data_IF_227102688609
#
_entry.id   IF_227102688609
#
_cell.length_a   1.000
_cell.length_b   1.000
_cell.length_c   1.000
_cell.angle_alpha   90.00
_cell.angle_beta   90.00
_cell.angle_gamma   90.00
#
_symmetry.space_group_name_H-M   'P 1'
#
loop_
_entity.id
_entity.type
_entity.pdbx_description
1 polymer ?
#
# COMPACT_ATOMS: atom_id res chain seq x y z
N UNK A 1 -45.47 20.58 -12.61
CA UNK A 1 -44.24 21.12 -12.57
C UNK A 1 -44.37 21.02 -11.01
N UNK A 2 -42.91 20.11 -10.40
CA UNK A 2 -41.69 19.37 -11.56
C UNK A 2 -41.34 18.71 -10.60
N UNK A 3 -40.36 17.48 -11.28
CA UNK A 3 -39.96 16.42 -10.56
C UNK A 3 -38.66 16.65 -9.76
N UNK A 4 -38.66 16.45 -8.30
CA UNK A 4 -37.62 16.31 -7.30
C UNK A 4 -36.52 15.42 -7.87
N UNK A 5 -36.05 15.48 -8.47
CA UNK A 5 -34.44 14.45 -8.91
C UNK A 5 -33.79 14.67 -7.70
N UNK A 6 -33.64 13.28 -6.87
CA UNK A 6 -32.62 13.42 -6.06
C UNK A 6 -31.26 13.25 -6.77
N UNK A 7 -30.63 14.83 -6.46
CA UNK A 7 -29.66 15.17 -7.03
C UNK A 7 -28.28 13.98 -6.91
N UNK A 8 -27.77 13.02 -7.57
CA UNK A 8 -26.45 12.20 -7.17
C UNK A 8 -25.28 13.36 -6.81
N UNK A 9 -24.87 13.00 -5.56
CA UNK A 9 -23.82 13.56 -5.26
C UNK A 9 -22.62 13.80 -6.54
N UNK A 10 -21.70 15.05 -6.26
CA UNK A 10 -21.16 15.33 -7.83
C UNK A 10 -19.74 14.71 -7.44
N UNK A 11 -19.70 13.68 -8.86
CA UNK A 11 -18.90 12.89 -8.82
C UNK A 11 -17.24 14.00 -8.51
N UNK A 12 -16.97 13.51 -6.94
CA UNK A 12 -15.55 14.06 -6.94
C UNK A 12 -14.66 14.35 -7.71
N UNK A 13 -14.15 15.84 -8.27
CA UNK A 13 -12.90 15.38 -9.07
C UNK A 13 -12.06 14.63 -9.39
N UNK A 14 -10.97 14.89 -10.26
CA UNK A 14 -10.19 13.45 -10.40
C UNK A 14 -8.99 14.28 -9.43
N UNK A 15 -8.59 15.27 -9.39
CA UNK A 15 -8.24 16.22 -8.72
C UNK A 15 -7.67 16.24 -6.80
N UNK A 16 -9.31 15.78 -6.76
CA UNK A 16 -9.84 15.75 -5.02
C UNK A 16 -9.15 14.26 -4.72
N UNK A 17 -8.72 13.44 -5.68
CA UNK A 17 -8.01 12.11 -5.10
C UNK A 17 -6.59 12.75 -4.62
N UNK A 18 -6.17 13.18 -3.60
CA UNK A 18 -4.77 13.59 -3.26
C UNK A 18 -4.71 12.56 -2.92
N UNK A 19 -3.81 11.77 -3.81
CA UNK A 19 -2.65 10.36 -3.20
C UNK A 19 -2.45 10.68 -1.29
N UNK A 20 -3.14 9.83 -0.83
CA UNK A 20 -2.63 10.08 0.75
C UNK A 20 -1.33 9.41 0.56
N UNK A 21 0.12 9.89 0.40
CA UNK A 21 1.38 9.47 1.08
C UNK A 21 0.50 9.21 2.81
N UNK A 22 0.78 8.01 2.73
CA UNK A 22 0.84 7.16 4.69
C UNK A 22 2.02 7.79 4.56
N UNK A 23 2.66 8.13 5.29
CA UNK A 23 4.25 8.53 5.87
C UNK A 23 3.85 6.91 7.17
N UNK A 24 4.56 6.00 6.70
CA UNK A 24 4.43 5.11 7.96
C UNK A 24 5.68 5.56 8.76
N UNK A 25 4.95 5.41 9.98
CA UNK A 25 6.01 6.09 11.22
C UNK A 25 6.26 4.82 11.90
N UNK A 26 8.28 4.28 11.63
CA UNK A 26 8.56 3.19 12.40
C UNK A 26 9.17 3.89 13.10
N UNK A 27 9.16 2.99 14.86
CA UNK A 27 10.06 3.39 15.58
C UNK A 27 11.46 3.40 15.11
N UNK A 28 12.89 3.87 15.83
CA UNK A 28 13.99 3.71 15.48
C UNK A 28 14.74 2.32 15.78
N UNK A 29 14.09 1.03 16.85
CA UNK A 29 14.22 0.13 16.38
C UNK A 29 13.89 -0.65 15.20
N UNK A 30 12.12 -0.59 14.68
CA UNK A 30 11.98 -0.55 13.46
C UNK A 30 12.95 -0.49 12.10
N UNK A 31 13.43 0.87 12.00
CA UNK A 31 14.31 1.11 11.39
C UNK A 31 15.74 0.52 11.05
N UNK A 32 16.04 0.35 12.62
CA UNK A 32 17.44 -0.73 12.46
C UNK A 32 17.02 -1.74 12.06
N UNK A 33 16.37 -1.92 12.50
CA UNK A 33 15.86 -3.95 11.81
C UNK A 33 15.98 -3.61 10.39
N UNK A 34 14.97 -3.17 9.49
CA UNK A 34 15.15 -2.93 8.25
C UNK A 34 16.34 -2.39 7.31
N UNK A 35 17.24 -1.47 8.45
CA UNK A 35 18.59 -1.37 7.60
C UNK A 35 19.69 -2.53 7.47
N UNK A 36 19.38 -3.95 8.71
CA UNK A 36 19.77 -4.91 8.47
C UNK A 36 19.36 -5.51 7.49
N UNK A 37 18.18 -5.70 7.59
CA UNK A 37 17.82 -6.48 6.68
C UNK A 37 18.07 -5.92 5.11
N UNK A 38 18.36 -4.45 4.71
CA UNK A 38 18.98 -4.49 3.63
C UNK A 38 19.96 -4.51 2.69
N UNK A 39 21.21 -4.77 3.92
CA UNK A 39 21.78 -5.62 4.05
C UNK A 39 22.13 -6.91 3.83
N UNK A 40 21.29 -7.66 4.33
CA UNK A 40 21.23 -9.22 4.32
C UNK A 40 20.54 -9.29 3.09
N UNK A 41 19.59 -8.42 2.36
CA UNK A 41 18.78 -8.92 0.87
C UNK A 41 19.26 -8.17 0.00
N UNK A 42 20.81 -7.86 -0.06
CA UNK A 42 21.23 -6.66 -0.77
C UNK A 42 20.65 -6.10 -1.49
N UNK A 43 19.78 -5.53 -1.23
CA UNK A 43 18.54 -4.17 -1.52
C UNK A 43 19.34 -2.93 -1.56
N UNK A 44 19.46 -2.09 -2.77
CA UNK A 44 19.85 -0.72 -2.75
C UNK A 44 19.40 0.13 -1.76
N UNK A 45 18.34 0.06 -1.48
CA UNK A 45 17.24 1.15 -0.53
C UNK A 45 16.74 0.27 0.53
N UNK A 46 16.17 0.80 1.42
CA UNK A 46 15.27 0.58 2.55
C UNK A 46 13.50 0.50 1.77
N UNK A 47 13.42 1.56 0.82
CA UNK A 47 12.13 1.07 -0.12
C UNK A 47 12.00 0.42 -1.00
N UNK A 48 13.21 -0.25 -1.37
CA UNK A 48 13.25 -1.43 -2.32
C UNK A 48 13.18 -2.87 -1.63
N UNK A 49 13.91 -2.71 -0.30
CA UNK A 49 13.46 -3.67 1.04
C UNK A 49 11.98 -4.02 1.28
N UNK A 50 11.48 -3.08 1.07
CA UNK A 50 10.19 -3.34 1.96
C UNK A 50 9.02 -3.60 1.01
N UNK A 51 8.89 -2.79 -0.62
CA UNK A 51 9.10 -3.86 -1.84
C UNK A 51 8.83 -4.73 -2.18
N UNK A 52 9.92 -5.30 -1.69
CA UNK A 52 10.37 -6.96 -1.86
C UNK A 52 9.36 -7.58 -1.01
N UNK A 53 9.41 -7.34 0.22
CA UNK A 53 8.52 -7.97 1.24
C UNK A 53 7.01 -7.75 0.98
N UNK A 54 6.36 -6.66 0.51
CA UNK A 54 5.23 -6.51 -0.09
C UNK A 54 4.72 -7.23 -1.27
N UNK A 55 5.93 -7.86 -2.11
CA UNK A 55 5.65 -8.60 -3.51
C UNK A 55 5.27 -9.87 -2.79
N UNK A 56 6.54 -10.56 -2.20
CA UNK A 56 6.32 -11.55 -1.47
C UNK A 56 5.17 -11.76 -0.75
N UNK A 57 4.75 -11.17 0.21
CA UNK A 57 3.32 -11.18 0.67
C UNK A 57 2.44 -11.81 0.16
N UNK A 58 2.00 -11.03 -1.11
CA UNK A 58 1.22 -10.43 -1.88
C UNK A 58 1.03 -12.08 -2.84
N UNK A 59 2.50 -12.65 -3.46
CA UNK A 59 2.38 -13.64 -4.03
C UNK A 59 2.01 -15.10 -2.89
N UNK A 60 2.08 -14.87 -1.80
CA UNK A 60 1.79 -16.02 -0.73
C UNK A 60 0.34 -16.05 -0.45
N UNK A 61 0.07 -14.81 -0.42
CA UNK A 61 -1.24 -14.45 -0.03
C UNK A 61 -2.56 -15.07 -1.13
N UNK A 62 -2.06 -14.74 -2.44
CA UNK A 62 -2.17 -15.12 -3.81
C UNK A 62 -2.48 -16.54 -3.62
N UNK A 63 -1.38 -16.93 -3.60
CA UNK A 63 -1.44 -18.74 -3.14
C UNK A 63 -2.15 -19.55 -2.41
N UNK A 64 -2.78 -19.20 -1.47
CA UNK A 64 -3.17 -19.14 -0.37
C UNK A 64 -4.87 -19.30 -1.23
N UNK A 65 -5.06 -18.49 -1.54
CA UNK A 65 -6.62 -18.09 -2.24
C UNK A 65 -6.77 -18.73 -3.35
N UNK A 66 -5.61 -19.09 -4.04
CA UNK A 66 -6.05 -20.31 -4.86
C UNK A 66 -5.57 -21.96 -4.24
N UNK A 67 -5.31 -22.02 -3.41
CA UNK A 67 -5.13 -23.66 -2.60
C UNK A 67 -6.80 -23.73 -2.16
N UNK A 68 -7.55 -22.53 -1.54
CA UNK A 68 -8.39 -22.75 -1.19
C UNK A 68 -9.64 -23.05 -1.64
N UNK A 69 -9.80 -23.23 -3.18
CA UNK A 69 -10.72 -22.98 -4.31
C UNK A 69 -10.70 -24.75 -5.05
#
# INVERSE_FOLDING_TARGET
>A
MGVKTAGRPPLKKESDRREKKVMLSFTNDEYDELKKMQVLLNQATLTATILLFVQKGREAVALEFVQQR
#
